data_IF_244997790341
#
_entry.id   IF_244997790341
#
_cell.length_a   1.000
_cell.length_b   1.000
_cell.length_c   1.000
_cell.angle_alpha   90.00
_cell.angle_beta   90.00
_cell.angle_gamma   90.00
#
_symmetry.space_group_name_H-M   'P 1'
#
loop_
_entity.id
_entity.type
_entity.pdbx_description
1 polymer ?
#
# COMPACT_ATOMS: atom_id res chain seq x y z
N UNK A 1 -9.68 11.40 -4.93
CA UNK A 1 -10.56 10.18 -6.20
C UNK A 1 -10.75 8.46 -5.80
N UNK A 2 -10.03 8.23 -4.96
CA UNK A 2 -9.99 7.02 -4.51
C UNK A 2 -11.43 6.82 -3.73
N UNK A 3 -12.38 7.74 -2.53
CA UNK A 3 -13.59 7.55 -2.36
C UNK A 3 -14.67 7.94 -3.26
N UNK A 4 -13.97 8.40 -4.42
CA UNK A 4 -15.09 8.44 -5.34
C UNK A 4 -15.48 7.27 -6.21
N UNK A 5 -14.19 6.84 -6.46
CA UNK A 5 -14.43 5.57 -7.23
C UNK A 5 -14.67 4.17 -5.97
N UNK A 6 -14.65 4.87 -4.71
CA UNK A 6 -15.00 3.45 -4.25
C UNK A 6 -16.84 3.29 -3.79
N UNK A 7 -17.50 4.43 -4.62
CA UNK A 7 -18.83 4.91 -5.03
C UNK A 7 -19.24 5.40 -3.16
N UNK A 8 -18.23 6.15 -3.07
CA UNK A 8 -18.68 6.77 -1.76
C UNK A 8 -19.85 8.20 -1.85
N UNK A 9 -21.49 8.14 -1.03
CA UNK A 9 -22.07 9.28 -1.47
C UNK A 9 -21.16 11.10 -1.49
N UNK A 10 -21.84 11.50 -2.12
CA UNK A 10 -21.43 13.00 -2.13
C UNK A 10 -21.11 13.75 -0.85
N UNK A 11 -22.50 13.55 -0.05
CA UNK A 11 -22.32 13.83 1.11
C UNK A 11 -21.40 13.34 2.50
N UNK A 12 -21.07 12.41 2.09
CA UNK A 12 -20.32 11.50 3.59
C UNK A 12 -18.53 11.99 3.01
N UNK A 13 -18.70 12.40 1.72
CA UNK A 13 -16.90 13.53 1.70
C UNK A 13 -17.07 14.37 1.75
N UNK A 14 -18.03 15.27 1.68
CA UNK A 14 -18.29 17.09 2.13
C UNK A 14 -18.13 16.76 3.87
N UNK A 15 -18.78 15.98 4.49
CA UNK A 15 -18.60 15.64 6.11
C UNK A 15 -16.89 15.13 6.23
N UNK A 16 -16.96 14.41 5.67
CA UNK A 16 -15.67 13.90 6.24
C UNK A 16 -14.05 15.39 5.44
N UNK A 17 -14.51 16.04 4.45
CA UNK A 17 -14.15 17.49 4.41
C UNK A 17 -13.60 18.54 5.34
N UNK A 18 -15.16 18.28 5.71
CA UNK A 18 -16.24 19.59 7.24
C UNK A 18 -15.34 19.01 8.48
N UNK A 19 -14.74 17.54 8.39
CA UNK A 19 -14.12 17.26 9.67
C UNK A 19 -13.02 17.81 9.33
N UNK A 20 -12.04 17.28 8.59
CA UNK A 20 -10.83 17.57 8.15
C UNK A 20 -9.95 19.11 8.66
N UNK A 21 -10.99 19.96 8.02
CA UNK A 21 -10.56 21.38 7.92
C UNK A 21 -11.95 22.07 9.48
N UNK A 22 -11.90 21.40 10.47
CA UNK A 22 -12.37 21.41 11.43
C UNK A 22 -13.83 22.32 12.03
N UNK A 23 -14.59 22.34 10.48
CA UNK A 23 -15.65 22.99 10.54
C UNK A 23 -16.71 21.91 11.17
N UNK A 24 -16.55 20.92 11.69
CA UNK A 24 -17.43 20.18 12.57
C UNK A 24 -16.64 19.23 14.04
N UNK A 25 -16.85 19.04 14.45
CA UNK A 25 -16.40 18.50 16.34
C UNK A 25 -16.03 17.00 15.19
N UNK A 26 -14.85 16.79 15.55
CA UNK A 26 -13.84 15.14 15.46
C UNK A 26 -13.00 15.75 16.16
N UNK A 27 -11.58 14.46 16.26
CA UNK A 27 -10.65 14.62 17.30
C UNK A 27 -9.82 15.60 15.90
N UNK A 28 -8.60 15.64 16.44
CA UNK A 28 -7.68 15.98 15.37
C UNK A 28 -7.21 14.52 15.08
N UNK A 29 -6.95 14.08 13.77
CA UNK A 29 -7.34 13.06 13.28
C UNK A 29 -5.71 13.21 12.45
N UNK A 30 -4.26 12.11 12.99
CA UNK A 30 -3.11 12.14 13.19
C UNK A 30 -2.75 10.99 12.07
N UNK A 31 -1.61 11.51 11.09
CA UNK A 31 -0.53 10.32 10.22
C UNK A 31 0.34 10.09 10.85
N UNK A 32 0.42 8.43 11.29
CA UNK A 32 1.68 7.89 11.84
C UNK A 32 1.74 6.64 11.04
N UNK A 33 3.31 6.43 10.81
CA UNK A 33 4.21 5.41 10.39
C UNK A 33 4.99 4.56 11.60
N UNK A 34 4.03 3.32 11.99
CA UNK A 34 4.78 2.10 12.58
C UNK A 34 5.43 1.66 11.53
N UNK A 35 6.82 1.04 12.69
CA UNK A 35 8.02 0.02 11.80
C UNK A 35 7.96 -1.34 12.51
N UNK A 36 8.24 -2.15 12.15
CA UNK A 36 8.61 -3.34 12.74
C UNK A 36 9.02 -4.50 12.26
N UNK A 37 9.54 -5.64 12.80
CA UNK A 37 9.74 -6.73 12.10
C UNK A 37 8.55 -8.13 12.58
N UNK A 38 8.15 -8.46 10.84
CA UNK A 38 7.48 -9.74 11.32
C UNK A 38 8.53 -10.94 11.65
N UNK A 39 7.26 -12.44 12.28
CA UNK A 39 8.05 -13.64 12.18
C UNK A 39 9.33 -13.47 11.19
N UNK A 40 10.62 -14.37 11.21
CA UNK A 40 11.44 -14.26 10.07
C UNK A 40 12.23 -13.19 9.59
N UNK A 41 12.09 -11.97 9.95
CA UNK A 41 12.91 -10.73 9.92
C UNK A 41 12.12 -9.82 9.19
N UNK A 42 11.17 -10.24 8.54
CA UNK A 42 10.71 -9.38 7.82
C UNK A 42 10.57 -7.93 7.47
N UNK A 43 10.75 -7.15 7.61
CA UNK A 43 10.85 -5.42 7.89
C UNK A 43 9.06 -4.61 7.08
N UNK A 44 8.36 -4.52 8.08
CA UNK A 44 6.87 -4.20 8.22
C UNK A 44 6.91 -2.70 8.53
N UNK A 45 6.25 -1.66 6.99
CA UNK A 45 5.72 -0.52 7.86
C UNK A 45 4.46 -0.17 7.49
N UNK A 46 3.52 0.35 8.50
CA UNK A 46 2.11 0.60 9.35
C UNK A 46 1.60 1.75 9.06
N UNK A 47 0.95 2.94 7.58
CA UNK A 47 -0.15 3.75 7.95
C UNK A 47 -0.83 3.96 8.74
N UNK A 48 -0.90 4.48 9.39
CA UNK A 48 -2.34 4.53 10.38
C UNK A 48 -2.54 5.95 10.44
N UNK A 49 -3.61 6.12 10.59
CA UNK A 49 -4.53 7.63 10.67
C UNK A 49 -5.54 7.26 12.00
N UNK A 50 -5.47 7.68 12.99
CA UNK A 50 -5.90 7.78 14.11
C UNK A 50 -6.22 9.42 15.07
N UNK A 51 -7.57 9.38 15.73
CA UNK A 51 -7.43 10.73 16.56
C UNK A 51 -7.05 10.04 18.00
N UNK A 52 -6.69 8.55 18.37
CA UNK A 52 -5.82 8.17 19.65
C UNK A 52 -4.52 7.35 19.34
N UNK A 53 -3.19 7.95 18.89
CA UNK A 53 -2.07 7.58 18.97
C UNK A 53 -1.80 6.43 19.90
N UNK A 54 -2.37 6.33 21.39
CA UNK A 54 -2.18 5.51 22.21
C UNK A 54 -2.79 4.23 22.42
N UNK A 55 -3.73 4.33 21.53
CA UNK A 55 -4.86 3.26 21.30
C UNK A 55 -4.15 2.59 20.07
N UNK A 56 -3.77 3.21 19.19
CA UNK A 56 -3.54 2.40 17.45
C UNK A 56 -2.54 1.79 18.05
N UNK A 57 -1.40 2.63 19.06
CA UNK A 57 0.27 1.64 19.11
C UNK A 57 -0.60 0.97 19.52
N UNK A 58 -1.23 0.70 20.72
CA UNK A 58 -1.23 -0.44 21.42
C UNK A 58 -1.82 -1.70 20.98
N UNK A 59 -3.02 -1.43 20.04
CA UNK A 59 -3.66 -2.51 18.68
C UNK A 59 -2.34 -2.94 18.19
N UNK A 60 -2.02 -2.62 17.49
CA UNK A 60 -0.42 -2.86 16.24
C UNK A 60 0.08 -3.40 17.31
N UNK A 61 0.85 -2.96 18.18
CA UNK A 61 1.86 -3.93 19.15
C UNK A 61 0.93 -5.07 19.71
N UNK A 62 -0.59 -5.62 19.67
CA UNK A 62 -1.24 -6.40 20.57
C UNK A 62 -0.74 -7.28 19.18
N UNK A 63 -1.24 -6.98 18.02
CA UNK A 63 -0.93 -7.98 16.82
C UNK A 63 0.65 -8.29 17.07
N UNK A 64 1.61 -7.80 16.61
CA UNK A 64 2.75 -8.03 16.27
C UNK A 64 3.23 -9.19 17.71
N UNK A 65 3.44 -8.85 18.84
CA UNK A 65 3.10 -9.94 20.29
C UNK A 65 2.40 -11.43 20.01
N UNK A 66 1.29 -10.96 19.56
CA UNK A 66 0.31 -12.58 19.23
C UNK A 66 0.61 -13.05 18.07
N UNK A 67 1.20 -12.46 16.71
CA UNK A 67 1.70 -13.22 15.79
C UNK A 67 3.30 -13.35 15.84
N UNK A 68 4.17 -13.00 16.41
CA UNK A 68 5.71 -13.69 16.44
C UNK A 68 6.44 -12.57 16.12
N UNK A 69 5.84 -11.07 15.90
CA UNK A 69 6.68 -10.17 15.25
C UNK A 69 6.70 -9.18 15.90
N UNK A 70 7.55 -8.12 16.10
CA UNK A 70 7.85 -7.19 16.99
C UNK A 70 7.98 -5.76 16.41
N UNK A 71 7.67 -4.43 17.50
CA UNK A 71 7.61 -2.88 17.01
C UNK A 71 8.71 -2.91 17.41
N UNK A 72 10.00 -1.61 16.13
CA UNK A 72 10.29 -1.92 16.28
C UNK A 72 10.53 0.74 16.40
N UNK A 73 12.04 0.72 16.65
CA UNK A 73 11.95 2.27 17.10
C UNK A 73 12.34 2.73 15.21
N UNK A 74 11.23 4.13 15.04
CA UNK A 74 11.29 4.92 13.94
C UNK A 74 12.83 4.95 13.18
N UNK A 75 12.81 4.82 12.21
CA UNK A 75 13.84 4.55 10.73
C UNK A 75 15.02 3.23 10.67
N UNK A 76 14.42 1.76 11.58
CA UNK A 76 14.86 1.14 11.91
C UNK A 76 14.10 -0.32 10.82
N UNK A 77 13.55 -0.28 9.52
CA UNK A 77 12.98 -0.63 8.94
C UNK A 77 12.75 0.11 7.75
N UNK A 78 12.66 1.80 7.29
CA UNK A 78 11.88 2.24 6.59
C UNK A 78 12.96 2.53 5.35
N UNK A 79 14.69 2.31 5.88
CA UNK A 79 15.46 2.60 4.64
C UNK A 79 15.31 1.05 3.84
N UNK A 80 14.80 0.33 3.67
CA UNK A 80 14.56 -1.10 3.35
C UNK A 80 13.38 -0.44 2.27
N UNK A 81 12.69 0.34 2.43
CA UNK A 81 12.18 1.12 1.60
C UNK A 81 12.11 1.88 0.79
N UNK A 82 11.88 2.11 -0.42
CA UNK A 82 11.73 3.30 -1.45
C UNK A 82 10.21 4.11 -2.12
N UNK A 83 9.73 5.14 -1.68
CA UNK A 83 8.40 5.37 -1.88
C UNK A 83 8.46 5.77 -3.10
N UNK A 84 7.40 4.99 -4.02
CA UNK A 84 7.54 5.33 -5.30
C UNK A 84 5.81 5.69 -5.49
N UNK A 85 5.52 6.58 -6.55
CA UNK A 85 4.21 6.26 -7.30
C UNK A 85 3.83 5.16 -8.17
N UNK A 86 2.63 4.54 -7.69
CA UNK A 86 1.86 3.73 -8.52
C UNK A 86 0.78 3.91 -8.74
N UNK A 87 0.81 3.08 -9.99
CA UNK A 87 -0.51 3.24 -10.75
C UNK A 87 -0.86 1.37 -11.28
N UNK A 88 -2.14 1.24 -11.23
CA UNK A 88 -2.62 0.27 -12.05
C UNK A 88 -3.80 0.09 -13.01
N UNK A 89 -3.66 -0.77 -14.33
CA UNK A 89 -4.45 -0.76 -15.26
C UNK A 89 -4.74 -2.67 -15.37
N UNK A 90 -5.82 -2.55 -14.78
CA UNK A 90 -6.52 -3.69 -15.46
C UNK A 90 -7.72 -3.97 -16.25
N UNK A 91 -8.05 -2.79 -16.96
CA UNK A 91 -8.80 -3.22 -18.37
C UNK A 91 -7.93 -2.31 -18.82
N UNK A 92 -8.36 -2.83 -20.44
CA UNK A 92 -7.54 -2.60 -22.03
C UNK A 92 -6.28 -2.21 -21.44
N UNK A 93 -5.69 -3.57 -21.83
CA UNK A 93 -3.70 -4.07 -21.64
C UNK A 93 -4.25 -3.79 -22.82
N UNK A 94 -3.79 -3.42 -23.50
CA UNK A 94 -2.41 -2.81 -24.48
C UNK A 94 -1.07 -2.51 -24.28
N UNK A 95 -0.24 -3.84 -23.53
CA UNK A 95 1.23 -3.66 -22.92
C UNK A 95 1.87 -2.76 -23.70
N UNK A 96 2.30 -3.04 -25.37
CA UNK A 96 2.95 -2.20 -26.08
C UNK A 96 3.09 -0.82 -25.58
N UNK A 97 1.37 -0.32 -25.39
CA UNK A 97 1.17 1.23 -25.66
C UNK A 97 1.03 1.79 -24.18
N UNK A 98 0.48 0.64 -23.30
CA UNK A 98 0.73 1.22 -21.81
C UNK A 98 2.54 1.42 -21.65
N UNK A 99 3.30 0.46 -21.99
CA UNK A 99 4.64 0.88 -21.80
C UNK A 99 5.69 2.11 -22.42
N UNK A 100 4.74 2.47 -23.67
CA UNK A 100 5.29 3.07 -24.15
C UNK A 100 5.18 4.60 -23.92
N UNK A 101 3.71 4.76 -23.24
CA UNK A 101 3.06 6.41 -22.65
C UNK A 101 3.52 6.56 -21.79
N UNK A 102 3.58 5.12 -20.54
CA UNK A 102 4.65 5.31 -19.26
C UNK A 102 5.71 5.83 -19.12
N UNK A 103 6.62 5.01 -20.11
CA UNK A 103 8.41 5.18 -20.59
C UNK A 103 8.53 7.13 -20.95
N UNK A 104 7.19 7.25 -21.80
CA UNK A 104 7.71 8.69 -22.55
C UNK A 104 7.33 9.79 -21.77
N UNK A 105 6.32 9.53 -20.59
CA UNK A 105 6.25 10.17 -19.32
C UNK A 105 6.71 10.41 -18.00
N UNK A 106 7.93 9.68 -18.23
CA UNK A 106 8.63 9.39 -16.56
C UNK A 106 8.27 8.26 -15.80
N UNK A 107 7.99 7.22 -16.26
CA UNK A 107 7.73 6.01 -15.44
C UNK A 107 9.18 5.23 -15.09
N UNK A 108 9.41 5.03 -14.00
CA UNK A 108 10.72 4.23 -13.70
C UNK A 108 10.86 2.84 -14.43
N UNK A 109 9.16 2.30 -13.97
CA UNK A 109 9.35 0.66 -14.27
C UNK A 109 7.79 0.43 -14.73
N UNK A 110 7.50 -0.47 -15.16
CA UNK A 110 5.93 -1.09 -15.93
C UNK A 110 6.24 -2.58 -15.80
N UNK A 111 5.52 -3.19 -15.38
CA UNK A 111 5.00 -4.91 -14.90
C UNK A 111 3.73 -4.99 -15.58
N UNK A 112 3.80 -6.46 -15.66
CA UNK A 112 2.26 -7.13 -16.35
C UNK A 112 2.40 -8.43 -15.53
N UNK A 113 1.53 -8.67 -14.58
CA UNK A 113 1.09 -9.58 -13.83
C UNK A 113 -0.31 -9.96 -13.75
N UNK A 114 -0.77 -10.74 -14.17
CA UNK A 114 -2.13 -11.32 -13.71
C UNK A 114 -3.18 -10.75 -14.57
N UNK A 115 -3.20 -10.12 -15.43
CA UNK A 115 -3.63 -9.68 -16.40
C UNK A 115 -3.91 -7.81 -15.77
N UNK A 116 -2.91 -7.34 -14.90
CA UNK A 116 -2.57 -6.02 -14.91
C UNK A 116 -1.71 -5.34 -14.95
N UNK A 117 -1.80 -4.45 -15.67
CA UNK A 117 -0.08 -3.31 -15.98
C UNK A 117 0.16 -2.69 -14.57
N UNK A 118 0.97 -2.63 -13.92
CA UNK A 118 1.72 -2.01 -12.71
C UNK A 118 2.65 -0.99 -13.44
N UNK A 119 2.23 -0.11 -13.47
CA UNK A 119 3.52 1.78 -13.67
C UNK A 119 4.10 1.98 -12.23
N UNK A 120 5.17 1.92 -12.24
CA UNK A 120 6.16 2.55 -11.12
C UNK A 120 6.58 3.75 -11.32
N UNK A 121 6.56 4.99 -10.95
CA UNK A 121 7.14 6.00 -10.81
C UNK A 121 7.88 6.74 -9.89
N UNK A 122 8.63 7.70 -9.79
CA UNK A 122 9.35 8.95 -8.89
C UNK A 122 7.79 9.43 -8.29
N UNK A 123 7.49 10.21 -6.94
CA UNK A 123 6.62 11.05 -6.77
C UNK A 123 6.62 11.54 -7.30
N UNK A 124 7.52 12.56 -7.74
CA UNK A 124 7.37 14.00 -8.56
C UNK A 124 6.88 13.47 -10.02
N UNK A 125 6.86 12.63 -10.64
CA UNK A 125 6.52 12.08 -12.23
C UNK A 125 5.15 11.58 -11.88
N UNK A 126 4.80 11.47 -10.75
CA UNK A 126 3.54 10.19 -10.58
C UNK A 126 1.97 11.20 -10.99
N UNK A 127 1.67 12.42 -10.95
CA UNK A 127 0.83 13.18 -11.78
C UNK A 127 0.79 13.35 -13.29
N UNK A 128 2.53 13.22 -13.83
CA UNK A 128 2.55 13.49 -15.06
C UNK A 128 2.08 12.08 -16.15
N UNK A 129 2.43 10.93 -15.18
CA UNK A 129 2.35 9.71 -15.80
C UNK A 129 0.89 9.22 -15.91
N UNK A 130 0.51 9.70 -14.97
CA UNK A 130 -1.36 9.35 -14.97
C UNK A 130 -2.10 10.18 -15.80
N UNK A 131 -1.52 11.36 -16.16
CA UNK A 131 -2.27 12.74 -17.04
C UNK A 131 -1.96 11.87 -18.24
N UNK A 132 -0.69 11.14 -19.05
CA UNK A 132 -0.13 10.57 -19.99
C UNK A 132 -1.31 9.67 -20.40
N UNK A 133 -0.94 8.55 -18.93
CA UNK A 133 -2.43 7.40 -19.76
C UNK A 133 -4.04 7.88 -19.80
N UNK A 134 -4.26 8.58 -18.53
CA UNK A 134 -5.47 9.28 -18.91
C UNK A 134 -5.89 9.53 -20.12
N UNK A 135 -4.91 10.70 -20.87
CA UNK A 135 -5.42 11.44 -22.46
C UNK A 135 -5.19 10.01 -23.31
N UNK A 136 -4.33 8.58 -23.10
CA UNK A 136 -4.18 8.10 -24.14
C UNK A 136 -5.20 7.19 -24.29
N UNK A 137 -6.39 7.50 -22.88
CA UNK A 137 -7.42 6.56 -23.08
C UNK A 137 -7.19 5.41 -22.11
N UNK A 138 -6.22 4.90 -21.55
CA UNK A 138 -6.49 3.62 -20.03
C UNK A 138 -7.43 4.53 -19.24
N UNK A 139 -8.22 3.20 -18.54
CA UNK A 139 -9.05 3.63 -17.56
C UNK A 139 -8.03 3.19 -16.01
N UNK A 140 -7.47 4.20 -16.04
CA UNK A 140 -6.39 3.85 -14.56
C UNK A 140 -7.65 3.22 -13.04
N UNK A 141 -6.89 2.00 -12.52
CA UNK A 141 -7.57 1.93 -11.18
C UNK A 141 -7.06 2.47 -10.22
N UNK A 142 -6.51 1.65 -9.49
CA UNK A 142 -5.61 2.88 -8.30
C UNK A 142 -4.58 3.20 -8.56
N UNK A 143 -4.60 4.49 -8.01
CA UNK A 143 -2.63 5.81 -8.11
C UNK A 143 -2.57 6.17 -6.60
N UNK A 144 -1.41 5.72 -5.99
CA UNK A 144 -1.24 6.17 -5.24
C UNK A 144 0.28 6.59 -5.04
N UNK A 145 0.18 6.66 -3.49
CA UNK A 145 2.16 6.36 -3.21
C UNK A 145 2.31 5.47 -2.67
N UNK A 146 3.43 4.47 -2.76
CA UNK A 146 3.15 3.49 -1.74
C UNK A 146 5.23 3.11 -1.24
N UNK A 147 4.88 2.59 -0.70
CA UNK A 147 6.59 1.65 -0.21
C UNK A 147 6.91 0.88 -0.85
N UNK A 148 7.70 0.83 -1.89
CA UNK A 148 8.17 -0.27 -2.17
C UNK A 148 9.65 -1.01 -2.00
N UNK A 149 9.68 -2.09 -1.85
CA UNK A 149 10.54 -2.66 -0.90
C UNK A 149 11.95 -2.91 -2.13
N UNK A 150 13.03 -2.10 -1.33
CA UNK A 150 14.46 -2.08 -2.14
C UNK A 150 15.20 -3.74 -2.53
N UNK A 151 14.84 -4.28 -1.36
CA UNK A 151 15.26 -5.79 -1.35
C UNK A 151 14.46 -6.67 -0.63
N UNK A 152 13.75 -7.36 -1.29
CA UNK A 152 12.51 -8.14 -0.54
C UNK A 152 13.24 -9.57 -0.30
N UNK A 153 12.58 -9.86 0.78
CA UNK A 153 12.83 -11.17 1.64
C UNK A 153 12.27 -12.42 1.03
N UNK A 154 12.50 -13.32 0.17
CA UNK A 154 11.97 -14.53 -0.17
C UNK A 154 11.56 -15.16 0.75
N UNK A 155 10.88 -16.20 1.32
CA UNK A 155 10.35 -17.09 2.18
C UNK A 155 9.86 -18.46 1.73
N UNK A 156 10.16 -19.31 2.32
CA UNK A 156 8.95 -20.58 1.73
C UNK A 156 7.68 -20.47 2.53
N UNK A 157 7.57 -21.52 1.90
CA UNK A 157 5.49 -21.09 2.29
C UNK A 157 4.66 -21.12 3.28
N UNK A 158 5.44 -21.72 4.19
CA UNK A 158 4.55 -21.86 5.43
C UNK A 158 5.51 -20.84 6.01
N UNK A 159 6.36 -19.89 5.88
CA UNK A 159 7.17 -19.03 6.70
C UNK A 159 6.55 -17.46 6.31
N UNK A 160 6.14 -17.56 5.01
CA UNK A 160 5.66 -16.55 3.97
C UNK A 160 4.14 -16.37 4.64
N UNK A 161 3.10 -17.72 4.83
CA UNK A 161 1.92 -17.36 5.81
C UNK A 161 2.05 -16.96 6.76
N UNK A 162 3.00 -17.07 7.80
CA UNK A 162 2.87 -16.87 9.10
C UNK A 162 3.07 -15.16 9.16
N UNK A 163 3.72 -14.85 7.88
CA UNK A 163 3.70 -13.17 7.55
C UNK A 163 2.40 -12.80 7.57
N UNK A 164 2.20 -13.56 6.22
CA UNK A 164 1.02 -13.03 5.02
C UNK A 164 -0.56 -12.65 6.86
N UNK A 165 0.01 -13.51 7.29
CA UNK A 165 -1.45 -13.72 8.18
C UNK A 165 -1.32 -12.55 9.86
N UNK A 166 -0.44 -12.16 9.77
CA UNK A 166 0.08 -11.15 10.56
C UNK A 166 -0.24 -9.90 10.01
N UNK A 167 0.07 -9.69 8.20
CA UNK A 167 -0.68 -8.39 7.66
C UNK A 167 -1.87 -8.37 7.47
N UNK A 168 -2.65 -9.74 7.16
CA UNK A 168 -4.04 -9.47 7.39
C UNK A 168 -4.97 -8.77 8.50
N UNK A 169 -4.26 -9.35 9.75
CA UNK A 169 -4.40 -9.28 10.85
C UNK A 169 -4.65 -7.83 11.18
N UNK A 170 -3.59 -6.90 10.74
CA UNK A 170 -2.58 -5.69 10.71
C UNK A 170 -3.89 -4.62 9.92
N UNK A 171 -4.50 -4.79 8.53
CA UNK A 171 -5.49 -4.52 7.88
C UNK A 171 -6.60 -4.42 8.42
N UNK A 172 -6.77 -5.99 8.86
CA UNK A 172 -8.16 -5.51 9.75
C UNK A 172 -8.64 -4.36 10.33
N UNK A 173 -7.10 -3.95 11.53
CA UNK A 173 -7.20 -2.84 12.54
C UNK A 173 -8.21 -1.54 11.50
N UNK A 174 -9.26 -1.24 12.48
CA UNK A 174 -9.74 0.11 11.76
C UNK A 174 -8.93 1.74 11.54
N UNK A 175 -7.56 1.61 12.62
CA UNK A 175 -6.97 3.10 12.12
C UNK A 175 -5.70 2.92 11.31
N UNK A 176 -5.65 1.73 10.51
CA UNK A 176 -4.45 1.12 9.67
C UNK A 176 -4.85 1.40 8.65
N UNK A 177 -4.51 2.20 7.54
CA UNK A 177 -4.72 2.56 6.06
C UNK A 177 -3.46 1.54 5.03
N UNK A 178 -2.12 1.16 5.38
CA UNK A 178 -2.18 0.38 4.75
C UNK A 178 -0.57 -0.45 5.30
N UNK A 179 -0.23 -1.14 4.88
CA UNK A 179 0.80 -2.68 5.57
C UNK A 179 1.90 -3.08 4.67
N UNK A 180 2.98 -2.50 4.56
CA UNK A 180 4.02 -2.35 3.33
C UNK A 180 4.98 -3.20 3.98
N UNK A 181 4.97 -4.57 3.64
CA UNK A 181 6.13 -5.90 3.99
C UNK A 181 7.08 -6.00 2.57
N UNK A 182 8.40 -5.81 3.38
CA UNK A 182 9.48 -6.64 2.05
C UNK A 182 9.53 -8.08 2.05
N UNK A 183 8.80 -8.57 2.24
CA UNK A 183 8.01 -9.94 1.69
C UNK A 183 8.53 -9.84 0.19
N UNK A 184 8.90 -10.79 -0.24
CA UNK A 184 8.74 -11.25 -1.23
C UNK A 184 8.03 -12.91 -1.51
N UNK A 185 6.97 -12.69 -2.33
CA UNK A 185 6.07 -14.04 -2.45
C UNK A 185 6.12 -14.69 -3.58
N UNK A 186 7.06 -16.13 -3.90
CA UNK A 186 6.94 -16.90 -5.49
C UNK A 186 5.51 -16.84 -5.76
N UNK A 187 5.09 -17.25 -7.08
CA UNK A 187 3.81 -17.87 -7.65
C UNK A 187 3.52 -18.96 -7.16
N UNK A 188 4.61 -19.91 -6.44
CA UNK A 188 4.35 -21.54 -6.00
C UNK A 188 4.34 -20.99 -5.07
N UNK A 189 4.67 -20.10 -4.06
CA UNK A 189 3.72 -19.93 -2.78
C UNK A 189 2.58 -19.46 -2.77
N UNK A 190 2.37 -18.47 -3.25
CA UNK A 190 1.00 -17.74 -3.63
C UNK A 190 -0.07 -18.95 -4.06
N UNK A 191 0.33 -19.50 -5.53
CA UNK A 191 -0.64 -21.38 -5.46
C UNK A 191 -0.98 -22.19 -4.27
N UNK A 192 0.12 -21.93 -3.35
CA UNK A 192 0.03 -22.89 -2.33
C UNK A 192 -0.57 -22.22 -1.08
N UNK A 193 -0.80 -21.32 -1.28
CA UNK A 193 -1.87 -20.41 0.00
C UNK A 193 -3.37 -20.49 -0.60
N UNK A 194 -3.42 -20.25 -1.75
CA UNK A 194 -4.63 -20.17 -2.52
C UNK A 194 -5.86 -21.75 -2.08
N UNK A 195 -4.53 -22.31 -2.19
CA UNK A 195 -5.12 -24.30 -2.56
C UNK A 195 -5.67 -24.18 -0.98
N UNK A 196 -5.18 -23.81 0.18
CA UNK A 196 -5.11 -24.38 1.56
C UNK A 196 -6.21 -23.67 2.61
#
# INVERSE_FOLDING_TARGET
DKAKAANMPKDNIERAIKRGTGELAGGELEEIVYEGYAPHGVGILIEVVTDNRNRAIAEVRHVFNKQGGNMAEAGAVSWQFTRKGYINISEDIDQDEIFLVAADAGADDVTFEDGVAEVYTSIEDLQDVRGALEEAGFQLGEVSVIYDPNNPLELGSSEALQVMKLVEILEDLDDVQNVYTALDISDETMAALEAA
#
